data_IF_108102365979
#
_entry.id   IF_108102365979
#
_cell.length_a   1.000
_cell.length_b   1.000
_cell.length_c   1.000
_cell.angle_alpha   90.00
_cell.angle_beta   90.00
_cell.angle_gamma   90.00
#
_symmetry.space_group_name_H-M   'P 1'
#
loop_
_entity.id
_entity.type
_entity.pdbx_description
1 polymer ?
#
# COMPACT_ATOMS: atom_id res chain seq x y z
N UNK A 1 -8.66 -16.24 15.40
CA UNK A 1 -8.20 -14.97 16.76
C UNK A 1 -7.37 -15.62 17.34
N UNK A 2 -7.15 -16.69 18.06
CA UNK A 2 -6.03 -16.88 19.21
C UNK A 2 -4.77 -17.12 18.69
N UNK A 3 -4.88 -18.04 17.47
CA UNK A 3 -3.58 -17.68 16.98
C UNK A 3 -2.83 -16.71 16.55
N UNK A 4 -3.26 -15.64 16.22
CA UNK A 4 -2.85 -14.34 15.03
C UNK A 4 -2.38 -13.65 16.69
N UNK A 5 -2.91 -13.52 18.36
CA UNK A 5 -2.47 -13.09 19.24
C UNK A 5 -1.11 -13.77 19.59
N UNK A 6 -0.82 -15.50 19.50
CA UNK A 6 0.26 -16.16 19.96
C UNK A 6 1.57 -15.52 18.90
N UNK A 7 1.16 -15.63 17.42
CA UNK A 7 2.37 -15.13 16.68
C UNK A 7 2.56 -13.51 16.73
N UNK A 8 1.88 -12.71 17.01
CA UNK A 8 2.00 -11.53 17.34
C UNK A 8 3.14 -11.25 18.78
N UNK A 9 2.72 -12.30 19.40
CA UNK A 9 3.78 -11.98 20.87
C UNK A 9 4.94 -13.08 20.59
N UNK A 10 5.24 -13.94 19.94
CA UNK A 10 6.52 -14.77 19.46
C UNK A 10 7.80 -14.30 19.11
N UNK A 11 8.67 -14.32 19.61
CA UNK A 11 10.07 -14.10 19.87
C UNK A 11 10.77 -15.11 18.51
N UNK A 12 10.03 -16.37 17.87
CA UNK A 12 10.27 -16.82 16.75
C UNK A 12 10.36 -16.21 15.38
N UNK A 13 10.92 -15.57 14.88
CA UNK A 13 11.06 -14.89 13.65
C UNK A 13 10.29 -15.78 12.28
N UNK A 14 10.80 -17.06 12.42
CA UNK A 14 10.74 -18.31 11.61
C UNK A 14 9.26 -18.80 11.34
N UNK A 15 8.93 -19.06 12.69
CA UNK A 15 7.58 -19.53 13.08
C UNK A 15 6.14 -18.96 12.55
N UNK A 16 6.98 -17.26 12.19
CA UNK A 16 5.79 -16.11 12.06
C UNK A 16 5.78 -15.82 10.93
N UNK A 17 7.04 -15.92 9.82
CA UNK A 17 7.09 -15.50 8.49
C UNK A 17 6.44 -17.04 8.08
N UNK A 18 6.35 -18.28 8.59
CA UNK A 18 5.67 -19.55 8.21
C UNK A 18 4.49 -19.43 8.32
N UNK A 19 3.76 -19.12 9.14
CA UNK A 19 2.39 -19.31 9.26
C UNK A 19 1.41 -17.76 8.88
N UNK A 20 2.53 -16.91 8.36
CA UNK A 20 1.96 -15.28 7.92
C UNK A 20 0.91 -15.46 6.87
N UNK A 21 1.52 -16.47 5.57
CA UNK A 21 0.43 -16.99 4.71
C UNK A 21 -0.66 -17.94 5.17
N UNK A 22 -0.97 -18.59 6.00
CA UNK A 22 -2.06 -18.87 6.68
C UNK A 22 -3.27 -17.96 7.46
N UNK A 23 -2.37 -17.41 7.90
CA UNK A 23 -3.19 -16.22 8.81
C UNK A 23 -3.77 -15.03 8.03
N UNK A 24 -2.80 -14.43 6.63
CA UNK A 24 -3.21 -14.27 5.16
C UNK A 24 -4.29 -14.40 4.89
N UNK A 25 -4.52 -16.16 4.41
CA UNK A 25 -5.95 -16.98 3.77
C UNK A 25 -7.06 -16.54 4.21
N UNK A 26 -6.93 -16.46 6.14
CA UNK A 26 -8.03 -16.54 7.07
C UNK A 26 -8.39 -14.85 7.08
N UNK A 27 -7.27 -13.77 7.48
CA UNK A 27 -7.63 -12.80 7.83
C UNK A 27 -7.01 -11.74 7.55
N UNK A 28 -7.14 -11.00 6.30
CA UNK A 28 -5.49 -10.26 6.05
C UNK A 28 -5.16 -8.67 7.25
N UNK A 29 -5.97 -8.37 7.80
CA UNK A 29 -5.91 -7.61 8.60
C UNK A 29 -4.76 -8.20 10.35
N UNK A 30 -5.45 -9.34 10.18
CA UNK A 30 -4.91 -9.88 11.32
C UNK A 30 -3.89 -10.24 10.99
N UNK A 31 -3.17 -10.64 9.32
CA UNK A 31 -1.90 -10.98 9.32
C UNK A 31 -0.79 -9.27 9.33
N UNK A 32 -1.51 -8.19 8.92
CA UNK A 32 -0.90 -7.14 8.89
C UNK A 32 -0.49 -6.52 10.66
N UNK A 33 -1.55 -6.70 11.50
CA UNK A 33 -1.45 -6.67 12.77
C UNK A 33 -0.33 -7.83 13.48
N UNK A 34 -0.31 -8.91 12.96
CA UNK A 34 1.41 -9.64 13.50
C UNK A 34 1.96 -9.70 13.12
N UNK A 35 2.32 -8.71 12.00
CA UNK A 35 3.94 -7.63 11.17
C UNK A 35 4.07 -6.63 11.95
N UNK A 36 3.27 -5.98 12.05
CA UNK A 36 3.00 -4.44 12.40
C UNK A 36 2.78 -3.99 14.23
N UNK A 37 2.19 -4.97 14.64
CA UNK A 37 1.79 -4.48 16.37
C UNK A 37 3.19 -3.96 17.42
N UNK A 38 3.11 -3.37 18.31
CA UNK A 38 3.44 -2.70 18.73
C UNK A 38 4.32 -3.59 20.30
N UNK A 39 3.84 -4.75 19.88
CA UNK A 39 5.24 -6.11 21.01
C UNK A 39 6.12 -6.24 19.83
N UNK A 40 6.05 -5.96 18.57
CA UNK A 40 6.81 -6.00 17.43
C UNK A 40 8.37 -4.95 17.37
N UNK A 41 7.66 -4.20 17.63
CA UNK A 41 8.34 -2.65 17.90
C UNK A 41 9.18 -2.21 18.96
N UNK A 42 8.79 -2.66 20.17
CA UNK A 42 8.96 -2.62 21.39
C UNK A 42 9.55 -3.51 22.18
N UNK A 43 9.34 -5.07 22.22
CA UNK A 43 9.31 -6.01 23.08
C UNK A 43 10.13 -7.43 22.53
N UNK A 44 10.19 -6.93 20.90
CA UNK A 44 10.50 -8.33 20.31
C UNK A 44 11.53 -8.12 19.20
N UNK A 45 12.43 -9.00 18.86
CA UNK A 45 13.31 -8.08 17.78
C UNK A 45 13.06 -8.42 16.51
N UNK A 46 13.03 -6.76 15.79
CA UNK A 46 12.17 -6.35 14.60
C UNK A 46 12.18 -7.85 13.40
N UNK A 47 11.02 -8.28 12.70
CA UNK A 47 10.98 -8.71 11.58
C UNK A 47 11.45 -8.17 10.35
N UNK A 48 13.36 -9.01 10.04
CA UNK A 48 13.71 -8.44 8.56
C UNK A 48 12.83 -7.96 7.34
N UNK A 49 12.59 -6.68 7.28
CA UNK A 49 11.29 -6.30 6.12
C UNK A 49 11.46 -6.70 5.16
N UNK A 50 12.86 -7.52 4.16
CA UNK A 50 12.94 -8.12 2.90
C UNK A 50 12.47 -9.45 3.20
N UNK A 51 12.53 -10.31 4.40
CA UNK A 51 11.81 -11.59 4.87
C UNK A 51 10.76 -11.18 4.62
N UNK A 52 9.81 -10.65 5.67
CA UNK A 52 8.30 -9.71 5.54
C UNK A 52 7.84 -10.33 4.21
N UNK A 53 8.85 -9.24 3.06
CA UNK A 53 8.14 -8.76 1.63
C UNK A 53 8.36 -10.07 1.15
N UNK A 54 9.33 -10.97 0.93
CA UNK A 54 9.36 -12.03 0.05
C UNK A 54 8.12 -12.81 0.65
N UNK A 55 8.06 -12.98 2.12
CA UNK A 55 7.01 -14.25 2.61
C UNK A 55 5.56 -14.02 2.56
N UNK A 56 5.23 -12.70 1.89
CA UNK A 56 3.73 -12.39 1.98
C UNK A 56 3.55 -13.11 0.43
N UNK A 57 2.53 -13.47 -0.08
CA UNK A 57 1.93 -13.68 -1.44
C UNK A 57 2.00 -12.62 -2.31
N UNK A 58 2.68 -12.31 -3.61
CA UNK A 58 2.42 -11.09 -4.11
C UNK A 58 0.98 -10.58 -4.49
N UNK A 59 0.10 -11.23 -4.51
CA UNK A 59 -1.50 -11.12 -5.00
C UNK A 59 -2.12 -11.02 -3.67
N UNK A 60 -1.63 -10.87 -2.49
CA UNK A 60 -1.97 -10.52 -1.17
C UNK A 60 -1.89 -8.59 -1.29
N UNK A 61 -1.90 -7.81 -2.31
CA UNK A 61 -1.49 -6.45 -1.92
C UNK A 61 -1.72 -5.56 -0.99
N UNK A 62 -2.66 -5.93 -0.40
CA UNK A 62 -3.36 -5.24 0.51
C UNK A 62 -2.46 -5.17 2.16
N UNK A 63 -1.86 -6.52 2.29
CA UNK A 63 -0.63 -7.21 3.07
C UNK A 63 0.35 -5.77 2.96
N UNK A 64 0.77 -6.40 1.80
CA UNK A 64 2.24 -5.21 1.38
C UNK A 64 2.04 -3.71 0.91
N UNK A 65 1.19 -3.07 0.68
CA UNK A 65 0.46 -2.18 0.87
C UNK A 65 0.61 -1.27 2.68
N UNK A 66 -0.09 -2.25 3.54
CA UNK A 66 -0.37 -1.86 4.61
C UNK A 66 0.80 -1.99 5.67
N UNK A 67 2.11 -3.13 5.19
CA UNK A 67 2.61 -3.36 5.91
C UNK A 67 4.17 -2.24 5.55
N UNK A 68 4.67 -2.03 4.08
CA UNK A 68 5.00 -0.15 3.74
C UNK A 68 4.40 0.49 4.28
N UNK A 69 3.48 0.47 4.27
CA UNK A 69 2.71 2.13 4.68
C UNK A 69 3.35 2.24 6.43
N UNK A 70 3.23 1.41 6.89
CA UNK A 70 3.72 1.47 8.69
C UNK A 70 4.79 1.26 8.75
N UNK A 71 6.17 0.76 7.60
CA UNK A 71 7.65 1.34 7.70
C UNK A 71 7.89 2.03 7.22
N UNK A 72 7.37 2.70 6.52
CA UNK A 72 7.69 4.11 5.82
C UNK A 72 7.12 5.13 7.11
N UNK A 73 6.07 5.60 7.39
CA UNK A 73 5.07 6.32 8.60
C UNK A 73 5.61 6.26 10.13
N UNK A 74 5.04 4.55 10.36
CA UNK A 74 5.23 4.93 11.71
C UNK A 74 7.02 3.83 12.33
N UNK A 75 7.38 3.74 11.31
CA UNK A 75 8.83 3.52 11.62
C UNK A 75 10.19 3.83 10.83
N UNK A 76 9.26 5.34 10.26
CA UNK A 76 10.03 6.19 9.98
C UNK A 76 11.25 6.05 8.92
N UNK A 77 11.30 4.79 8.32
CA UNK A 77 11.82 4.20 7.36
C UNK A 77 12.33 5.04 5.84
N UNK A 78 13.57 5.97 6.02
CA UNK A 78 13.99 6.00 4.62
C UNK A 78 14.46 5.57 3.47
N UNK A 79 14.23 4.44 3.51
CA UNK A 79 14.49 3.50 2.61
C UNK A 79 13.44 3.65 0.96
N UNK A 80 14.73 4.14 0.30
CA UNK A 80 14.30 4.26 -1.15
C UNK A 80 13.61 3.40 -1.83
N UNK A 81 13.61 2.25 -1.41
CA UNK A 81 12.87 0.88 -2.17
C UNK A 81 12.33 0.39 -1.77
N UNK A 82 11.62 0.53 -0.45
CA UNK A 82 10.12 0.50 0.03
C UNK A 82 8.83 1.92 -0.26
N UNK A 83 9.51 3.03 -0.51
CA UNK A 83 9.16 4.25 -0.66
C UNK A 83 8.47 3.75 -2.31
N UNK A 84 9.88 3.23 -3.14
CA UNK A 84 9.34 3.12 -4.45
C UNK A 84 8.23 2.09 -4.79
N UNK A 85 8.97 0.90 -4.04
CA UNK A 85 7.64 -0.17 -3.71
C UNK A 85 6.44 -0.08 -4.00
N UNK A 86 5.76 0.72 -3.04
CA UNK A 86 4.83 1.27 -2.16
C UNK A 86 4.04 2.35 -3.32
N UNK A 87 4.80 2.94 -3.98
CA UNK A 87 4.70 4.12 -4.97
C UNK A 87 3.72 3.16 -6.13
N UNK A 88 4.81 2.10 -6.98
CA UNK A 88 4.22 1.41 -7.92
C UNK A 88 3.16 0.09 -7.67
N UNK A 89 2.96 -0.01 -5.95
CA UNK A 89 1.79 -1.05 -5.57
C UNK A 89 0.45 -0.19 -5.80
N UNK A 90 1.06 1.31 -5.34
CA UNK A 90 -0.78 2.76 -5.03
C UNK A 90 -0.74 2.72 -6.15
N UNK A 91 -0.46 2.72 -7.29
CA UNK A 91 0.06 3.24 -8.93
C UNK A 91 -1.01 1.54 -9.54
N UNK A 92 -0.16 0.76 -9.27
CA UNK A 92 -0.49 -0.46 -10.02
C UNK A 92 -2.41 -0.89 -9.57
N UNK A 93 -2.33 -0.60 -8.49
CA UNK A 93 -4.03 -0.84 -7.51
C UNK A 93 -4.76 0.30 -7.74
N UNK A 94 -4.47 1.46 -7.99
CA UNK A 94 -5.50 2.79 -8.66
C UNK A 94 -5.88 2.07 -10.67
N UNK A 95 -4.75 1.50 -11.22
CA UNK A 95 -4.90 1.21 -12.61
C UNK A 95 -5.77 -0.06 -12.28
N UNK A 96 -6.10 -1.11 -11.52
CA UNK A 96 -6.88 -1.77 -11.28
C UNK A 96 -8.26 -1.58 -10.98
N UNK A 97 -8.19 -0.26 -9.87
CA UNK A 97 -9.08 0.21 -9.64
C UNK A 97 -10.59 0.72 -10.64
N UNK A 98 -9.17 1.16 -11.75
CA UNK A 98 -10.28 1.97 -13.21
C UNK A 98 -10.57 1.33 -14.17
N UNK A 99 -9.91 0.04 -14.34
CA UNK A 99 -10.62 -0.88 -15.19
C UNK A 99 -11.53 -1.60 -14.90
N UNK A 100 -11.41 -1.64 -13.63
CA UNK A 100 -13.47 -2.35 -12.73
C UNK A 100 -14.35 -1.24 -12.97
N UNK A 101 -13.66 -0.32 -12.39
CA UNK A 101 -15.10 0.85 -12.88
C UNK A 101 -15.74 0.84 -14.12
N UNK A 102 -14.65 1.13 -15.10
CA UNK A 102 -15.57 1.32 -16.36
C UNK A 102 -16.34 -0.17 -16.99
N UNK A 103 -15.85 -1.49 -16.49
CA UNK A 103 -16.74 -2.36 -16.80
C UNK A 103 -17.68 -2.82 -15.81
N UNK A 104 -17.96 -2.26 -14.16
CA UNK A 104 -19.32 -1.86 -13.45
C UNK A 104 -20.33 -0.60 -13.94
N UNK A 105 -20.52 -0.16 -15.40
CA UNK A 105 -21.69 0.42 -15.40
C UNK A 105 -22.79 -0.43 -15.29
N UNK A 106 -23.45 -1.03 -13.70
CA UNK A 106 -24.83 -1.14 -13.31
C UNK A 106 -24.62 -1.72 -11.67
N UNK A 107 -25.30 -0.76 -10.96
CA UNK A 107 -25.04 -1.40 -9.04
C UNK A 107 -26.47 -1.69 -8.86
N UNK A 108 -25.89 -3.38 -8.79
CA UNK A 108 -27.04 -3.75 -7.71
C UNK A 108 -25.93 -4.10 -6.59
N UNK A 109 -26.45 -3.27 -5.16
CA UNK A 109 -25.82 -3.08 -3.98
C UNK A 109 -25.87 -4.55 -3.44
N UNK A 110 -24.59 -4.64 -1.92
CA UNK A 110 -24.35 -5.21 -1.15
C UNK A 110 -24.03 -4.54 0.00
N UNK A 111 -25.18 -4.30 0.98
CA UNK A 111 -24.87 -4.15 2.31
C UNK A 111 -23.68 -5.34 2.92
N UNK A 112 -22.76 -4.60 3.53
CA UNK A 112 -21.99 -5.68 4.56
C UNK A 112 -21.74 -4.64 5.67
N UNK A 113 -22.61 -5.17 6.35
CA UNK A 113 -22.21 -4.43 8.00
C UNK A 113 -22.01 -5.86 9.29
N UNK A 114 -20.67 -6.43 9.46
CA UNK A 114 -20.39 -6.90 10.69
C UNK A 114 -19.13 -6.35 11.19
N UNK A 115 -19.09 -5.58 12.24
CA UNK A 115 -18.78 -5.82 14.01
C UNK A 115 -17.49 -5.75 13.79
N UNK A 116 -16.47 -4.89 14.63
CA UNK A 116 -15.98 -4.49 15.54
C UNK A 116 -14.78 -5.56 15.92
N UNK A 117 -14.00 -5.32 15.32
CA UNK A 117 -12.19 -5.89 15.42
C UNK A 117 -11.30 -4.95 15.81
N UNK A 118 -10.95 -4.31 17.21
CA UNK A 118 -10.58 -3.59 18.05
C UNK A 118 -10.22 -2.24 17.47
N UNK A 119 -10.68 -1.12 18.04
CA UNK A 119 -10.13 0.54 17.87
C UNK A 119 -8.46 0.63 17.53
N UNK A 120 -7.90 -0.33 17.41
CA UNK A 120 -6.26 -0.20 17.63
C UNK A 120 -5.49 -0.50 16.45
N UNK A 121 -6.06 -0.26 15.17
CA UNK A 121 -5.42 -0.53 14.12
C UNK A 121 -6.88 -0.04 12.92
N UNK A 122 -7.06 1.26 13.58
CA UNK A 122 -7.72 2.17 12.41
C UNK A 122 -6.36 3.08 11.65
N UNK A 123 -5.87 2.20 10.65
CA UNK A 123 -5.34 2.72 9.48
C UNK A 123 -6.81 3.56 8.61
N UNK A 124 -7.35 4.26 8.81
CA UNK A 124 -8.30 5.02 7.89
C UNK A 124 -7.99 5.50 7.11
N UNK A 125 -6.35 5.74 7.18
CA UNK A 125 -6.08 5.92 5.71
C UNK A 125 -6.30 4.95 4.39
N UNK A 126 -6.56 3.45 4.89
CA UNK A 126 -6.75 2.32 4.11
C UNK A 126 -8.29 2.60 3.91
N UNK A 127 -9.32 3.41 4.34
CA UNK A 127 -10.59 3.81 3.55
C UNK A 127 -10.73 4.68 2.36
N UNK A 128 -9.83 5.32 2.67
CA UNK A 128 -9.90 6.32 1.77
C UNK A 128 -9.54 5.76 0.40
N UNK A 129 -9.82 6.40 -1.02
CA UNK A 129 -9.75 5.98 -2.69
C UNK A 129 -8.42 5.61 -2.92
N UNK A 130 -7.39 4.15 -3.21
CA UNK A 130 -6.43 3.94 -3.53
C UNK A 130 -5.84 5.05 -4.24
N UNK A 131 -6.73 5.77 -5.53
CA UNK A 131 -5.91 6.85 -5.86
C UNK A 131 -5.73 8.40 -4.92
N UNK A 132 -6.92 8.58 -4.26
CA UNK A 132 -5.93 9.43 -3.16
C UNK A 132 -4.79 9.55 -2.29
N UNK A 133 -4.98 8.01 -2.07
CA UNK A 133 -3.55 7.72 -0.95
C UNK A 133 -2.55 8.04 -1.71
N UNK A 134 -2.73 7.35 -3.43
CA UNK A 134 -1.15 7.03 -4.09
C UNK A 134 -1.22 8.71 -4.80
N UNK A 135 -2.29 10.10 -4.80
CA UNK A 135 -1.66 11.32 -4.67
C UNK A 135 -1.01 12.06 -3.52
N UNK A 136 -1.31 11.66 -2.58
CA UNK A 136 -1.08 12.24 -1.26
C UNK A 136 0.50 11.81 -1.10
N UNK A 137 0.82 10.26 -0.62
CA UNK A 137 1.64 10.06 -1.08
C UNK A 137 3.14 10.36 -2.29
N UNK A 138 2.40 10.43 -3.17
CA UNK A 138 3.87 11.06 -4.15
C UNK A 138 3.85 12.23 -4.12
N UNK A 139 2.95 13.28 -3.50
CA UNK A 139 3.30 14.49 -3.41
C UNK A 139 4.23 15.22 -1.70
N UNK A 140 3.76 13.83 -1.23
CA UNK A 140 4.71 14.25 0.39
C UNK A 140 5.60 13.58 0.56
N UNK A 141 6.46 12.63 -0.15
CA UNK A 141 7.34 11.77 -0.11
C UNK A 141 8.56 11.96 -1.20
N UNK A 142 9.57 12.23 -1.48
CA UNK A 142 10.61 12.80 -1.99
C UNK A 142 11.73 11.39 -2.13
N UNK A 143 11.40 10.42 -1.58
CA UNK A 143 12.04 9.13 -1.78
C UNK A 143 12.00 8.02 -2.28
N UNK A 144 10.82 8.01 -3.27
CA UNK A 144 10.46 6.79 -4.09
C UNK A 144 11.08 7.65 -5.47
N UNK A 145 11.59 6.34 -6.74
CA UNK A 145 11.75 6.68 -8.12
C UNK A 145 11.10 7.41 -8.61
N UNK A 146 10.42 8.60 -9.03
CA UNK A 146 9.46 9.04 -10.14
C UNK A 146 9.37 9.05 -11.56
N UNK A 147 11.03 8.39 -12.21
CA UNK A 147 10.66 7.99 -13.16
C UNK A 147 9.95 6.82 -13.42
N UNK A 148 10.49 5.97 -12.67
CA UNK A 148 9.89 4.28 -12.43
C UNK A 148 8.16 4.14 -12.46
N UNK A 149 8.29 5.30 -11.30
CA UNK A 149 6.30 5.18 -11.70
C UNK A 149 6.28 5.49 -12.64
N UNK A 150 6.32 7.04 -13.02
CA UNK A 150 5.65 7.43 -14.22
C UNK A 150 5.75 5.94 -15.65
N UNK A 151 7.14 5.35 -15.61
CA UNK A 151 7.39 4.54 -16.72
C UNK A 151 5.84 3.26 -16.51
N UNK A 152 5.12 2.80 -15.41
CA UNK A 152 4.32 2.09 -14.96
C UNK A 152 2.70 2.77 -15.56
N UNK A 153 3.07 3.84 -15.31
CA UNK A 153 1.11 4.87 -15.63
C UNK A 153 1.12 4.81 -16.91
N UNK A 154 2.32 5.74 -17.35
CA UNK A 154 2.05 5.96 -19.24
C UNK A 154 2.14 4.72 -19.92
N UNK A 155 2.43 3.55 -19.32
CA UNK A 155 1.50 2.20 -19.76
C UNK A 155 0.79 1.53 -20.30
N UNK A 156 -0.54 2.59 -19.38
CA UNK A 156 -1.25 2.45 -19.11
C UNK A 156 -2.74 3.71 -19.99
N UNK A 157 -3.51 2.40 -20.74
CA UNK A 157 -4.54 3.24 -21.63
C UNK A 157 -5.25 4.24 -20.77
N UNK A 158 -5.24 4.18 -19.60
CA UNK A 158 -6.55 4.79 -19.11
C UNK A 158 -5.74 5.92 -18.03
N UNK A 159 -4.53 6.51 -18.24
CA UNK A 159 -3.54 7.44 -17.59
C UNK A 159 -4.26 9.02 -18.02
N UNK A 160 -4.74 9.26 -19.67
CA UNK A 160 -4.98 10.61 -20.11
C UNK A 160 -5.89 11.18 -19.29
N UNK A 161 -6.99 10.57 -18.98
CA UNK A 161 -8.12 10.83 -18.61
C UNK A 161 -8.48 11.31 -17.68
N UNK A 162 -7.69 10.68 -16.39
CA UNK A 162 -8.09 10.52 -14.75
C UNK A 162 -7.02 10.79 -14.33
N UNK A 163 -6.20 10.63 -14.37
CA UNK A 163 -4.64 11.12 -13.93
C UNK A 163 -3.59 12.32 -14.21
N UNK A 164 -4.14 13.19 -14.66
CA UNK A 164 -3.53 14.09 -15.48
C UNK A 164 -2.37 14.90 -14.12
N UNK A 165 -3.24 15.47 -12.96
CA UNK A 165 -2.90 15.72 -11.83
C UNK A 165 -1.67 14.52 -10.94
N UNK A 166 -2.01 13.30 -11.57
CA UNK A 166 -0.87 12.77 -10.90
C UNK A 166 0.41 12.84 -12.33
N UNK A 167 0.24 13.22 -13.23
CA UNK A 167 1.11 13.50 -14.19
C UNK A 167 1.84 14.06 -13.87
N UNK A 168 1.39 15.26 -13.77
CA UNK A 168 1.86 16.87 -13.33
C UNK A 168 2.69 17.05 -11.92
N UNK A 169 2.59 15.87 -10.97
CA UNK A 169 3.37 15.90 -9.40
C UNK A 169 4.59 15.05 -10.27
N UNK A 170 4.17 14.16 -10.70
CA UNK A 170 6.02 13.47 -11.57
C UNK A 170 6.40 13.77 -12.19
N UNK A 171 6.12 14.43 -13.35
CA UNK A 171 7.06 16.12 -13.96
C UNK A 171 7.32 16.61 -12.90
N UNK A 172 6.97 17.22 -11.94
CA UNK A 172 7.47 18.63 -11.39
C UNK A 172 8.49 18.00 -10.62
N UNK A 173 8.55 16.51 -9.96
CA UNK A 173 9.45 15.78 -9.25
C UNK A 173 11.06 15.37 -10.12
N UNK A 174 10.51 14.64 -10.99
CA UNK A 174 11.65 14.80 -12.64
C UNK A 174 12.08 16.50 -12.53
N UNK A 175 11.57 17.76 -12.10
CA UNK A 175 12.25 18.75 -12.65
C UNK A 175 12.15 19.41 -13.71
N UNK A 176 10.70 18.93 -14.58
CA UNK A 176 10.48 19.05 -16.41
C UNK A 176 9.23 20.04 -16.01
N UNK A 177 9.32 21.07 -15.83
CA UNK A 177 8.01 22.53 -15.31
C UNK A 177 7.31 22.69 -16.80
N UNK A 178 7.81 22.73 -18.04
CA UNK A 178 7.49 22.94 -18.99
C UNK A 178 6.79 21.83 -19.53
N UNK A 179 6.59 20.54 -19.06
CA UNK A 179 5.75 19.35 -19.76
C UNK A 179 4.35 19.82 -18.34
N UNK A 180 4.76 20.33 -16.99
CA UNK A 180 3.82 20.18 -16.39
C UNK A 180 2.84 21.38 -17.32
N UNK A 181 3.33 22.78 -17.37
CA UNK A 181 2.44 23.91 -17.67
C UNK A 181 1.55 23.80 -18.84
N UNK A 182 2.10 22.36 -19.73
CA UNK A 182 1.50 22.33 -21.20
C UNK A 182 0.47 21.06 -20.65
N UNK A 183 0.76 20.27 -19.69
CA UNK A 183 -0.61 19.37 -19.30
C UNK A 183 -1.62 20.35 -18.71
N UNK A 184 -1.41 21.18 -17.43
CA UNK A 184 -2.52 22.35 -17.51
C UNK A 184 -2.82 23.02 -18.57
N UNK A 185 -2.75 23.22 -19.25
CA UNK A 185 -3.10 24.02 -20.42
C UNK A 185 -4.34 23.32 -21.58
N UNK A 186 -4.32 22.12 -21.28
CA UNK A 186 -5.72 21.11 -21.61
C UNK A 186 -6.56 21.23 -21.16
#
# INVERSE_FOLDING_TARGET
>A
MEASKILESSSDQELVLQHLGWIADINQLLAVQVLASEKRTDLLPPLPPDEVIAAIDPRKVDILLRYLHWLIEDQDSGDTQFHTTYALLLSKSALDANEKEHVMQNPEGVNQKEINISDRWNNSIFDTPVRERLQFFLQSSDLYDPEEVLDLVEGSKLWLEKMVSLQAILYRKLGQETLVLQILAL
#
